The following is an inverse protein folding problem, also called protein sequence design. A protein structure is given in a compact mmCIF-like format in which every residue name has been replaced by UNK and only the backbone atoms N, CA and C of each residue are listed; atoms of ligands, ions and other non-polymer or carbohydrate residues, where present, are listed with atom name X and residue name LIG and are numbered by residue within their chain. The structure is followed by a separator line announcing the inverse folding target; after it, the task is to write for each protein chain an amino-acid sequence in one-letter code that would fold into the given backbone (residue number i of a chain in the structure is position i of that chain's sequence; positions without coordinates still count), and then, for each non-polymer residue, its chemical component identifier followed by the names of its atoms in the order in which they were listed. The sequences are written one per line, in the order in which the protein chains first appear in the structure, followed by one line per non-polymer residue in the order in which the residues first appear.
data_IF_858895029837
#
_entry.id   IF_858895029837
#
_cell.length_a   1.000
_cell.length_b   1.000
_cell.length_c   1.000
_cell.angle_alpha   90.00
_cell.angle_beta   90.00
_cell.angle_gamma   90.00
#
_symmetry.space_group_name_H-M   'P 1'
#
loop_
_entity.id
_entity.type
_entity.pdbx_description
1 polymer ?
#
# COMPACT_ATOMS: atom_id res chain seq x y z
N UNK A 1 -8.18 -13.61 5.79
CA UNK A 1 -7.57 -13.95 7.04
C UNK A 1 -7.79 -12.63 7.63
N UNK A 2 -7.72 -12.54 9.02
CA UNK A 2 -7.44 -11.10 9.39
C UNK A 2 -6.57 -10.66 10.11
N UNK A 3 -5.85 -9.41 9.17
CA UNK A 3 -4.87 -8.47 9.84
C UNK A 3 -4.90 -7.82 10.95
N UNK A 4 -3.98 -8.21 11.96
CA UNK A 4 -3.98 -7.37 13.26
C UNK A 4 -3.36 -6.22 12.97
N UNK A 5 -4.18 -5.29 14.09
CA UNK A 5 -4.41 -3.56 13.84
C UNK A 5 -2.88 -3.26 14.14
N UNK A 6 -2.27 -4.01 15.19
CA UNK A 6 -0.53 -4.16 15.45
C UNK A 6 0.12 -4.17 14.49
N UNK A 7 0.28 -4.65 13.58
CA UNK A 7 1.10 -5.66 12.24
C UNK A 7 1.06 -3.88 10.92
N UNK A 8 -0.22 -3.35 11.17
CA UNK A 8 -0.14 -2.81 10.25
C UNK A 8 0.35 -1.38 10.14
N UNK A 9 0.19 -0.87 11.97
CA UNK A 9 1.07 -0.19 12.29
C UNK A 9 2.41 -0.06 12.18
N UNK A 10 3.15 -0.81 12.65
CA UNK A 10 4.10 -1.27 12.99
C UNK A 10 4.96 -1.29 11.22
N UNK A 11 4.09 -1.80 10.00
CA UNK A 11 4.28 -1.32 8.80
C UNK A 11 4.32 -0.23 8.35
N UNK A 12 3.58 0.86 9.04
CA UNK A 12 3.39 2.00 8.44
C UNK A 12 4.48 3.08 9.25
N UNK A 13 5.21 2.61 10.33
CA UNK A 13 6.32 2.82 10.64
C UNK A 13 7.31 3.00 9.98
N UNK A 14 7.67 1.67 9.52
CA UNK A 14 8.88 1.37 8.34
C UNK A 14 8.76 2.16 7.34
N UNK A 15 7.76 2.44 6.92
CA UNK A 15 7.42 3.05 5.29
C UNK A 15 8.04 4.70 5.71
N UNK A 16 7.99 4.88 6.67
CA UNK A 16 8.34 6.80 7.17
C UNK A 16 9.84 6.54 7.64
N UNK A 17 10.49 5.24 8.26
CA UNK A 17 11.87 5.50 8.51
C UNK A 17 12.58 4.86 7.62
N UNK A 18 12.43 5.10 6.14
CA UNK A 18 13.28 5.05 5.07
C UNK A 18 13.28 6.81 4.32
N UNK A 19 14.41 7.08 4.90
CA UNK A 19 14.81 8.70 4.50
C UNK A 19 15.29 8.80 2.78
N UNK A 20 14.87 8.38 2.31
CA UNK A 20 15.07 8.18 0.41
C UNK A 20 14.19 9.31 -0.06
N UNK A 21 14.10 10.08 -0.90
CA UNK A 21 13.04 11.04 -1.18
C UNK A 21 11.88 10.30 -2.19
N UNK A 22 11.77 9.55 -1.46
CA UNK A 22 10.41 8.39 -2.04
C UNK A 22 9.09 9.23 -1.85
N UNK A 23 8.56 9.56 -2.48
CA UNK A 23 6.88 9.70 -2.12
C UNK A 23 6.06 8.39 -1.76
N UNK A 24 6.21 8.55 -0.84
CA UNK A 24 4.86 7.34 0.15
C UNK A 24 3.81 7.64 -0.71
N UNK A 25 3.55 6.78 -2.06
CA UNK A 25 2.09 6.66 -2.65
C UNK A 25 1.23 5.79 -2.08
N UNK A 26 0.51 6.19 -1.75
CA UNK A 26 -0.53 4.97 -1.07
C UNK A 26 -2.08 5.22 -2.05
N UNK A 27 -2.91 3.65 -1.46
CA UNK A 27 -4.02 3.82 -2.40
C UNK A 27 -3.74 2.74 -3.55
N UNK A 28 -5.17 2.38 -4.47
CA UNK A 28 -4.98 1.14 -5.28
C UNK A 28 -4.15 1.44 -6.33
N UNK A 29 -3.33 0.86 -6.60
CA UNK A 29 -2.26 0.53 -7.49
C UNK A 29 -2.05 -0.43 -8.30
N UNK A 30 -2.01 -0.86 -10.03
CA UNK A 30 -1.25 -2.10 -10.55
C UNK A 30 0.11 -2.53 -10.05
N UNK A 31 0.40 -3.81 -9.24
CA UNK A 31 1.62 -4.12 -9.19
C UNK A 31 2.87 -3.53 -9.87
N UNK A 32 4.11 -3.55 -9.10
CA UNK A 32 4.97 -2.67 -9.95
C UNK A 32 5.35 -3.79 -10.48
N UNK A 33 5.89 -3.51 -12.11
CA UNK A 33 6.66 -3.84 -13.52
C UNK A 33 7.87 -4.60 -13.48
N UNK A 34 8.86 -4.18 -11.93
CA UNK A 34 10.17 -5.03 -11.83
C UNK A 34 9.76 -5.85 -11.21
N UNK A 35 9.82 -7.13 -11.81
CA UNK A 35 10.00 -8.94 -11.25
C UNK A 35 9.32 -9.44 -11.70
N UNK A 36 8.27 -10.01 -12.48
CA UNK A 36 6.85 -10.46 -12.77
C UNK A 36 6.00 -11.03 -12.12
N UNK A 37 5.67 -10.70 -10.12
CA UNK A 37 5.34 -11.02 -9.61
C UNK A 37 5.69 -10.79 -8.18
N UNK A 38 5.08 -9.74 -7.20
CA UNK A 38 4.81 -9.66 -5.95
C UNK A 38 3.97 -10.77 -5.23
N UNK A 39 4.43 -10.14 -3.63
CA UNK A 39 3.25 -11.42 -2.63
C UNK A 39 2.43 -10.36 -1.44
N UNK A 40 1.37 -10.78 -1.55
CA UNK A 40 0.65 -10.35 0.01
C UNK A 40 1.05 -10.68 0.79
N UNK A 41 1.35 -8.83 1.60
CA UNK A 41 2.35 -9.02 2.93
C UNK A 41 1.51 -9.80 3.84
N UNK A 42 -0.26 -9.91 3.71
CA UNK A 42 -0.76 -10.50 5.00
C UNK A 42 -0.86 -12.61 4.34
N UNK A 43 -1.52 -13.07 3.41
CA UNK A 43 -1.83 -14.36 3.14
C UNK A 43 -0.59 -14.87 2.50
N UNK A 44 0.25 -14.59 1.78
CA UNK A 44 1.25 -14.49 0.86
C UNK A 44 1.06 -14.92 -0.50
N UNK A 45 -0.27 -14.83 -0.56
CA UNK A 45 -0.99 -14.46 -2.29
C UNK A 45 0.25 -14.17 -3.09
N UNK A 46 0.32 -14.73 -4.64
CA UNK A 46 1.16 -13.76 -4.93
C UNK A 46 0.50 -13.09 -6.20
N UNK A 47 0.51 -11.64 -6.30
CA UNK A 47 0.04 -10.76 -7.20
C UNK A 47 0.96 -10.85 -8.74
N UNK A 48 0.03 -10.51 -9.86
CA UNK A 48 1.03 -10.48 -10.82
C UNK A 48 0.94 -9.48 -11.53
N UNK A 49 1.58 -9.19 -13.03
CA UNK A 49 1.16 -8.06 -13.38
C UNK A 49 0.30 -7.68 -13.23
N UNK A 50 -0.30 -6.56 -13.47
CA UNK A 50 -1.69 -5.68 -13.47
C UNK A 50 -2.71 -5.92 -12.38
N UNK A 51 -2.23 -6.71 -11.42
CA UNK A 51 -3.02 -7.13 -10.45
C UNK A 51 -3.52 -5.93 -9.90
N UNK A 52 -4.97 -5.87 -8.91
CA UNK A 52 -5.25 -4.42 -8.22
C UNK A 52 -4.72 -5.00 -6.83
N UNK A 53 -3.85 -3.73 -6.02
CA UNK A 53 -3.75 -3.42 -5.03
C UNK A 53 -3.19 -2.11 -4.03
N UNK A 54 -3.65 -2.61 -2.90
CA UNK A 54 -3.75 -1.14 -1.86
C UNK A 54 -2.11 -1.69 -0.87
N UNK A 55 -1.23 -0.55 -1.30
CA UNK A 55 0.05 -0.54 -0.52
C UNK A 55 1.15 0.49 -0.50
N UNK A 56 1.99 0.62 0.32
CA UNK A 56 2.83 1.81 -0.01
C UNK A 56 3.75 1.08 -0.94
N UNK A 57 4.20 2.14 -2.09
CA UNK A 57 5.48 1.62 -2.67
C UNK A 57 6.92 2.54 -2.86
N UNK A 58 7.85 1.76 -2.56
CA UNK A 58 9.23 2.36 -2.30
C UNK A 58 9.35 2.13 -3.38
N UNK A 59 10.53 2.34 -4.49
CA UNK A 59 11.11 1.74 -5.36
C UNK A 59 12.20 0.14 -4.92
N UNK A 60 12.10 0.16 -3.73
CA UNK A 60 12.66 -0.51 -3.12
C UNK A 60 11.86 -1.71 -1.79
N UNK A 61 11.38 -0.91 -1.78
CA UNK A 61 10.39 -2.07 -0.53
C UNK A 61 8.50 -1.76 -0.87
N UNK A 62 8.43 -2.90 -1.59
CA UNK A 62 6.83 -3.19 -2.22
C UNK A 62 6.04 -3.37 -0.83
N UNK A 63 5.12 -2.87 0.00
CA UNK A 63 4.68 -3.31 1.14
C UNK A 63 2.58 -3.21 0.03
N UNK A 64 2.75 -4.54 -0.13
CA UNK A 64 1.04 -4.66 -0.71
C UNK A 64 0.26 -5.60 -0.25
N UNK A 65 -0.74 -5.15 -0.22
CA UNK A 65 -2.17 -6.10 -0.30
C UNK A 65 -3.02 -6.23 -0.72
N UNK A 66 -3.40 -7.96 -1.57
CA UNK A 66 -4.44 -8.14 -2.15
C UNK A 66 -6.00 -7.32 -1.78
N UNK A 67 -6.70 -7.32 -2.69
CA UNK A 67 -8.22 -6.88 -2.67
C UNK A 67 -9.19 -7.74 -1.53
N UNK A 68 -9.18 -9.27 -1.66
CA UNK A 68 -9.33 -9.90 -0.73
C UNK A 68 -8.83 -9.23 1.18
N UNK A 69 -7.54 -9.37 1.27
CA UNK A 69 -7.43 -9.16 2.18
C UNK A 69 -7.93 -7.60 3.02
N UNK A 70 -7.80 -6.81 1.67
CA UNK A 70 -8.22 -5.13 1.87
C UNK A 70 -9.79 -5.16 2.35
N UNK A 71 -10.58 -6.55 1.48
CA UNK A 71 -12.07 -6.51 1.57
C UNK A 71 -12.07 -6.88 2.72
N UNK A 72 -11.48 -7.81 3.78
CA UNK A 72 -11.42 -9.05 4.93
C UNK A 72 -11.27 -7.43 6.14
N UNK A 73 -10.56 -6.53 5.73
CA UNK A 73 -10.45 -5.32 7.06
C UNK A 73 -9.93 -3.51 6.44
N UNK A 74 -11.48 -3.50 5.74
CA UNK A 74 -11.47 -2.53 5.18
C UNK A 74 -11.31 -1.36 6.14
N UNK A 75 -11.15 -1.37 7.86
CA UNK A 75 -10.94 -0.16 8.44
C UNK A 75 -9.51 0.15 8.68
N UNK A 76 -8.76 -1.11 8.38
CA UNK A 76 -7.36 -0.87 8.78
C UNK A 76 -7.38 0.24 7.54
N UNK A 77 -7.62 0.02 6.23
CA UNK A 77 -6.91 0.42 5.04
C UNK A 77 -7.54 1.94 4.71
N UNK A 78 -8.55 2.21 5.25
CA UNK A 78 -8.92 3.80 5.44
C UNK A 78 -8.33 5.16 4.86
N UNK A 79 -6.78 4.96 5.29
CA UNK A 79 -6.13 6.35 5.54
C UNK A 79 -5.63 5.76 3.77
N UNK A 80 -5.66 4.74 3.78
CA UNK A 80 -4.73 4.69 2.32
C UNK A 80 -5.27 4.75 1.07
N UNK A 81 -7.23 4.22 1.53
CA UNK A 81 -8.16 4.64 0.44
C UNK A 81 -8.79 5.97 0.16
N UNK A 82 -8.36 6.51 1.30
CA UNK A 82 -8.95 8.03 1.13
C UNK A 82 -7.77 8.65 -0.26
N UNK A 83 -8.86 9.45 -0.83
CA UNK A 83 -7.68 9.84 -1.87
C UNK A 83 -7.18 10.92 -0.75
N UNK A 84 -5.74 11.27 -1.27
CA UNK A 84 -5.05 12.76 -0.46
C UNK A 84 -6.06 13.88 -0.95
N UNK A 85 -6.36 14.60 0.13
CA UNK A 85 -7.12 16.08 -0.15
C UNK A 85 -5.99 16.79 -1.60
N UNK A 86 -6.85 17.09 -2.13
CA UNK A 86 -6.50 17.70 -3.22
C UNK A 86 -6.03 18.75 -3.05
N UNK A 87 -4.56 19.28 -2.66
CA UNK A 87 -3.91 20.23 -2.19
C UNK A 87 -4.48 21.23 -3.31
N UNK A 88 -5.33 22.05 -2.51
CA UNK A 88 -6.05 23.20 -3.70
C UNK A 88 -4.66 23.93 -3.87
N UNK A 89 -4.44 24.00 -5.08
CA UNK A 89 -4.05 25.20 -5.60
C UNK A 89 -4.17 26.33 -5.35
N UNK A 90 -3.64 26.80 -4.12
CA UNK A 90 -3.45 28.28 -3.93
C UNK A 90 -3.19 29.42 -5.02
N UNK A 91 -4.01 29.57 -5.91
CA UNK A 91 -3.64 30.69 -6.65
C UNK A 91 -5.13 31.50 -6.42
N UNK A 92 -4.81 32.34 -5.71
CA UNK A 92 -5.38 34.41 -5.78
C UNK A 92 -4.56 34.97 -6.27
#
# INVERSE_FOLDING_TARGET
MKISTKRLEHLREISQSFVLPLEPMHGWRSAPHDGDHTHCLSCSAMIVLDDPVVGCYLRYISMVFCPECVGDNPELFLEWLTPLPDSESDTD
#
